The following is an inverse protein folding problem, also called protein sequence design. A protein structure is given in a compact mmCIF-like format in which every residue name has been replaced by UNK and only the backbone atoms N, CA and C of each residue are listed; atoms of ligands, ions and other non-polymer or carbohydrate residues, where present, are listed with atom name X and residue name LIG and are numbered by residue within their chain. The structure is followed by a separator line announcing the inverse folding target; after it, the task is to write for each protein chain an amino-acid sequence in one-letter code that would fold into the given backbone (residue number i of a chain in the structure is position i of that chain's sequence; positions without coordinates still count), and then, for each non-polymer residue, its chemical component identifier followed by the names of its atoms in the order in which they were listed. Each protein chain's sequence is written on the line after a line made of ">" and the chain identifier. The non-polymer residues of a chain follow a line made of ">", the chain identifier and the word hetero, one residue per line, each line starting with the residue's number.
data_IF_866217710985
#
_entry.id   IF_866217710985
#
_cell.length_a   1.000
_cell.length_b   1.000
_cell.length_c   1.000
_cell.angle_alpha   90.00
_cell.angle_beta   90.00
_cell.angle_gamma   90.00
#
_symmetry.space_group_name_H-M   'P 1'
#
loop_
_entity.id
_entity.type
_entity.pdbx_description
1 polymer ?
#
# COMPACT_ATOMS: atom_id res chain seq x y z
N UNK A 1 -33.27 29.86 -31.41
CA UNK A 1 -32.94 28.76 -30.18
C UNK A 1 -33.22 27.46 -30.82
N UNK A 2 -32.34 26.82 -31.51
CA UNK A 2 -32.22 25.42 -32.13
C UNK A 2 -32.89 24.30 -31.30
N UNK A 3 -34.04 23.96 -31.16
CA UNK A 3 -34.23 22.39 -30.86
C UNK A 3 -33.45 21.44 -31.56
N UNK A 4 -32.19 20.76 -30.32
CA UNK A 4 -31.76 19.50 -31.45
C UNK A 4 -32.86 18.24 -30.60
N UNK A 5 -33.38 18.28 -31.82
CA UNK A 5 -33.93 16.89 -31.95
C UNK A 5 -33.23 15.55 -31.28
N UNK A 6 -33.28 15.19 -30.29
CA UNK A 6 -32.83 14.13 -29.60
C UNK A 6 -33.22 13.08 -29.81
N UNK A 7 -33.20 12.51 -31.26
CA UNK A 7 -33.63 11.29 -32.02
C UNK A 7 -33.22 9.93 -30.43
N UNK A 8 -34.62 9.43 -30.70
CA UNK A 8 -34.16 8.21 -29.62
C UNK A 8 -33.61 7.52 -29.72
N UNK A 9 -32.29 6.58 -28.88
CA UNK A 9 -31.44 5.85 -29.35
C UNK A 9 -31.99 4.45 -30.00
N UNK A 10 -31.96 4.04 -31.04
CA UNK A 10 -32.46 2.76 -31.61
C UNK A 10 -31.89 1.42 -30.59
N UNK A 11 -33.02 1.01 -29.95
CA UNK A 11 -32.58 -0.48 -28.98
C UNK A 11 -32.36 -1.12 -29.93
N UNK A 12 -31.54 -1.92 -29.72
CA UNK A 12 -30.48 -3.32 -30.33
C UNK A 12 -31.83 -4.59 -29.91
N UNK A 13 -31.54 -5.61 -30.13
CA UNK A 13 -32.35 -6.32 -30.38
C UNK A 13 -31.44 -8.01 -30.62
N UNK A 14 -31.92 -9.05 -30.03
CA UNK A 14 -31.49 -10.14 -30.57
C UNK A 14 -30.03 -10.48 -29.84
N UNK A 15 -29.28 -11.19 -31.45
CA UNK A 15 -27.95 -11.15 -30.93
C UNK A 15 -26.77 -9.74 -30.85
N UNK A 16 -27.35 -9.11 -31.59
CA UNK A 16 -26.79 -7.28 -31.43
C UNK A 16 -26.75 -7.07 -30.12
N UNK A 17 -27.72 -6.88 -29.39
CA UNK A 17 -28.10 -6.84 -27.91
C UNK A 17 -26.75 -7.52 -26.97
N UNK A 18 -27.43 -8.88 -27.57
CA UNK A 18 -26.31 -10.05 -26.66
C UNK A 18 -24.95 -9.64 -26.80
N UNK A 19 -24.26 -9.06 -28.02
CA UNK A 19 -22.74 -8.84 -28.32
C UNK A 19 -22.49 -7.49 -27.71
N UNK A 20 -23.46 -6.33 -28.05
CA UNK A 20 -23.63 -5.24 -26.82
C UNK A 20 -23.06 -5.54 -25.57
N UNK A 21 -24.19 -6.58 -24.36
CA UNK A 21 -23.93 -6.84 -23.38
C UNK A 21 -22.59 -7.28 -23.07
N UNK A 22 -22.12 -7.99 -23.80
CA UNK A 22 -20.35 -9.08 -23.82
C UNK A 22 -19.78 -7.94 -24.14
N UNK A 23 -19.70 -7.06 -24.76
CA UNK A 23 -18.85 -5.81 -25.20
C UNK A 23 -18.87 -5.13 -23.59
N UNK A 24 -19.66 -4.19 -23.10
CA UNK A 24 -19.68 -3.17 -22.32
C UNK A 24 -19.57 -4.15 -20.92
N UNK A 25 -19.95 -5.23 -20.88
CA UNK A 25 -19.47 -6.21 -19.18
C UNK A 25 -17.74 -6.63 -19.25
N UNK A 26 -17.69 -6.82 -19.96
CA UNK A 26 -15.84 -6.92 -20.31
C UNK A 26 -14.88 -6.19 -20.76
N UNK A 27 -15.73 -5.01 -21.27
CA UNK A 27 -14.59 -3.56 -20.69
C UNK A 27 -14.81 -2.75 -19.63
N UNK A 28 -15.63 -3.47 -18.59
CA UNK A 28 -16.07 -3.03 -17.26
C UNK A 28 -15.81 -3.79 -16.15
N UNK A 29 -15.01 -4.64 -17.04
CA UNK A 29 -14.27 -5.86 -16.17
C UNK A 29 -15.36 -7.31 -15.68
N UNK A 30 -16.46 -7.28 -16.13
CA UNK A 30 -17.27 -8.28 -15.90
C UNK A 30 -17.01 -10.15 -16.20
N UNK A 31 -17.22 -10.52 -15.85
CA UNK A 31 -17.13 -12.28 -16.15
C UNK A 31 -18.37 -11.92 -17.20
N UNK A 32 -18.42 -13.03 -18.21
CA UNK A 32 -19.38 -13.03 -19.21
C UNK A 32 -20.84 -13.57 -18.55
N UNK A 33 -21.02 -14.37 -17.68
CA UNK A 33 -22.38 -15.03 -16.73
C UNK A 33 -22.52 -13.51 -15.98
N UNK A 34 -21.54 -12.48 -15.81
CA UNK A 34 -22.13 -11.16 -15.23
C UNK A 34 -22.99 -9.88 -16.23
N UNK A 35 -22.17 -9.77 -17.28
CA UNK A 35 -22.57 -9.31 -18.59
C UNK A 35 -23.67 -9.68 -19.36
N UNK A 36 -24.55 -11.14 -18.72
CA UNK A 36 -25.43 -11.16 -19.00
C UNK A 36 -26.62 -10.76 -18.33
N UNK A 37 -26.83 -10.13 -17.16
CA UNK A 37 -27.56 -9.50 -16.31
C UNK A 37 -27.44 -8.43 -16.54
N UNK A 38 -27.42 -7.43 -17.77
CA UNK A 38 -26.97 -6.40 -17.95
C UNK A 38 -28.73 -5.90 -18.37
N UNK A 39 -29.42 -4.92 -18.09
CA UNK A 39 -30.73 -4.34 -18.50
C UNK A 39 -30.53 -3.87 -19.57
N UNK A 40 -29.43 -2.90 -19.95
CA UNK A 40 -30.10 -1.70 -20.93
C UNK A 40 -30.18 -2.56 -22.55
N UNK A 41 -31.02 -1.41 -22.78
CA UNK A 41 -31.49 -1.81 -24.50
C UNK A 41 -30.74 -1.12 -26.07
N UNK A 42 -29.66 -0.30 -25.24
CA UNK A 42 -28.96 0.50 -26.22
C UNK A 42 -27.47 0.38 -25.58
N UNK A 43 -26.38 0.72 -26.77
CA UNK A 43 -25.05 0.82 -25.76
C UNK A 43 -24.81 1.32 -24.94
N UNK A 44 -25.18 2.86 -24.51
CA UNK A 44 -25.20 3.91 -23.62
C UNK A 44 -25.33 3.63 -22.63
N UNK A 45 -27.24 3.02 -22.74
CA UNK A 45 -27.45 2.40 -21.05
C UNK A 45 -26.59 1.48 -20.58
N UNK A 46 -26.42 0.01 -21.80
CA UNK A 46 -25.31 -1.12 -21.04
C UNK A 46 -23.82 -0.69 -20.80
N UNK A 47 -23.41 0.11 -21.49
CA UNK A 47 -22.30 1.00 -20.54
C UNK A 47 -22.35 1.58 -19.34
N UNK A 48 -23.43 2.21 -19.02
CA UNK A 48 -23.76 2.98 -17.39
C UNK A 48 -24.31 1.97 -16.59
N UNK A 49 -24.75 0.75 -17.28
CA UNK A 49 -25.07 -0.21 -16.46
C UNK A 49 -24.07 -0.84 -16.03
N UNK A 50 -23.49 -1.65 -16.92
CA UNK A 50 -22.27 -2.53 -16.70
C UNK A 50 -21.04 -1.62 -15.55
N UNK A 51 -20.75 -0.21 -15.93
CA UNK A 51 -20.03 0.55 -15.05
C UNK A 51 -20.48 0.82 -13.87
N UNK A 52 -21.78 0.56 -13.30
CA UNK A 52 -22.68 0.89 -11.52
C UNK A 52 -22.52 -0.41 -11.24
N UNK A 53 -23.05 -1.75 -12.20
CA UNK A 53 -22.53 -3.53 -11.31
C UNK A 53 -21.14 -3.30 -10.93
N UNK A 54 -20.22 -3.37 -11.78
CA UNK A 54 -18.66 -3.35 -11.59
C UNK A 54 -18.51 -2.38 -10.26
N UNK A 55 -19.11 -1.49 -10.31
CA UNK A 55 -18.65 -0.32 -9.00
C UNK A 55 -19.03 -1.24 -7.80
N UNK A 56 -21.00 -1.49 -7.24
CA UNK A 56 -21.42 -2.09 -6.68
C UNK A 56 -20.77 -3.50 -6.49
N UNK A 57 -20.11 -4.31 -7.55
CA UNK A 57 -19.47 -5.44 -7.39
C UNK A 57 -17.78 -5.11 -6.50
N UNK A 58 -16.97 -4.25 -6.95
CA UNK A 58 -16.39 -3.87 -5.99
C UNK A 58 -16.40 -3.06 -4.92
N UNK A 59 -17.48 -2.66 -4.87
CA UNK A 59 -18.16 -2.11 -3.27
C UNK A 59 -18.37 -3.18 -2.32
N UNK A 60 -18.96 -4.44 -2.63
CA UNK A 60 -19.50 -5.76 -2.41
C UNK A 60 -18.47 -6.56 -1.44
N UNK A 61 -17.35 -6.34 -2.23
CA UNK A 61 -16.08 -7.23 -1.76
C UNK A 61 -14.80 -6.25 -2.45
N UNK A 62 -14.75 -5.63 -1.42
CA UNK A 62 -13.61 -4.45 -1.30
C UNK A 62 -12.63 -5.59 -1.22
N UNK A 63 -11.45 -5.96 -2.30
CA UNK A 63 -10.45 -6.26 -2.36
C UNK A 63 -9.49 -6.60 -0.81
N UNK A 64 -9.36 -7.69 -0.10
CA UNK A 64 -8.85 -7.67 1.38
C UNK A 64 -7.12 -6.78 0.63
N UNK A 65 -7.20 -6.10 1.60
CA UNK A 65 -5.65 -5.34 0.90
C UNK A 65 -4.44 -6.71 0.95
N UNK A 66 -3.82 -6.46 -0.42
CA UNK A 66 -3.13 -7.32 -0.71
C UNK A 66 -2.07 -7.80 0.55
N UNK A 67 -1.81 -9.08 0.69
CA UNK A 67 -0.62 -8.80 2.12
C UNK A 67 0.73 -8.21 1.47
N UNK A 68 0.78 -7.10 2.32
CA UNK A 68 1.75 -6.24 2.28
C UNK A 68 3.35 -7.25 2.92
N UNK A 69 3.96 -7.54 1.69
CA UNK A 69 4.74 -8.55 2.11
C UNK A 69 5.87 -7.93 2.84
N UNK A 70 6.46 -8.60 3.90
CA UNK A 70 6.78 -8.50 5.17
C UNK A 70 5.54 -8.25 5.95
N UNK A 71 5.67 -9.08 7.16
CA UNK A 71 4.90 -8.79 7.75
C UNK A 71 4.48 -7.90 9.20
N UNK A 72 4.66 -8.13 10.04
CA UNK A 72 3.77 -6.49 10.98
C UNK A 72 5.14 -6.00 10.78
N UNK A 73 5.37 -4.91 10.46
CA UNK A 73 6.19 -3.60 10.32
C UNK A 73 6.26 -3.35 11.73
N UNK A 74 7.22 -3.28 12.46
CA UNK A 74 7.56 -2.92 13.71
C UNK A 74 7.37 -1.55 13.72
N UNK A 75 6.97 -0.77 15.08
CA UNK A 75 6.17 0.35 15.01
C UNK A 75 6.91 1.53 14.94
N UNK A 76 8.26 0.97 14.16
CA UNK A 76 9.65 2.06 13.66
C UNK A 76 9.50 2.43 12.62
N UNK A 77 9.21 1.67 11.30
CA UNK A 77 8.00 1.87 10.01
C UNK A 77 6.64 2.37 10.28
N UNK A 78 5.99 1.95 10.93
CA UNK A 78 4.47 2.61 11.44
C UNK A 78 4.40 3.81 12.25
N UNK A 79 5.16 4.63 12.32
CA UNK A 79 5.32 5.98 12.77
C UNK A 79 4.59 7.52 11.91
N UNK A 80 4.03 8.23 12.00
CA UNK A 80 3.93 9.21 10.71
C UNK A 80 4.91 9.57 10.31
N UNK A 81 5.90 9.55 10.28
CA UNK A 81 7.23 9.72 9.78
C UNK A 81 7.82 8.41 8.29
N UNK A 82 6.85 8.04 7.71
CA UNK A 82 7.72 7.42 6.53
C UNK A 82 8.43 7.89 6.16
N UNK A 83 10.10 8.44 6.18
CA UNK A 83 10.87 8.65 5.70
C UNK A 83 12.20 7.99 6.38
N UNK A 84 13.60 8.02 5.90
CA UNK A 84 14.49 7.75 6.22
C UNK A 84 15.15 8.61 7.24
N UNK A 85 14.74 9.77 7.30
CA UNK A 85 15.22 10.50 8.38
C UNK A 85 14.56 10.43 9.69
N UNK A 86 13.67 10.06 9.83
CA UNK A 86 12.82 9.62 10.90
C UNK A 86 12.82 8.32 11.59
N UNK A 87 13.30 7.28 10.85
CA UNK A 87 13.61 6.14 11.37
C UNK A 87 15.14 6.06 12.18
N UNK A 88 15.77 7.34 11.36
CA UNK A 88 17.44 7.16 11.89
C UNK A 88 16.71 8.24 13.17
N UNK A 89 16.12 9.29 13.75
CA UNK A 89 15.28 9.94 14.90
C UNK A 89 14.69 8.86 15.91
N UNK A 90 13.79 7.81 15.54
CA UNK A 90 13.77 6.58 16.09
C UNK A 90 14.63 5.75 16.78
N UNK A 91 15.36 5.92 15.84
CA UNK A 91 16.55 4.55 16.18
C UNK A 91 17.62 5.28 17.43
N UNK A 92 18.31 6.44 16.85
CA UNK A 92 18.61 7.24 17.93
C UNK A 92 18.22 7.30 19.19
N UNK A 93 17.04 7.79 19.02
CA UNK A 93 15.70 7.50 20.66
C UNK A 93 15.84 6.49 21.61
N UNK A 94 15.27 5.67 20.60
CA UNK A 94 15.94 3.81 21.64
C UNK A 94 17.17 3.61 22.09
N UNK A 95 17.77 3.90 21.42
CA UNK A 95 19.13 3.64 21.51
C UNK A 95 20.41 4.52 22.52
N UNK A 96 19.72 5.60 22.58
CA UNK A 96 19.94 7.04 23.22
C UNK A 96 21.46 7.68 22.63
N UNK A 97 20.98 7.69 21.61
CA UNK A 97 22.31 8.86 21.17
C UNK A 97 22.10 9.69 20.51
N UNK A 98 23.52 10.67 20.22
CA UNK A 98 22.98 12.18 20.01
C UNK A 98 22.94 12.00 18.56
N UNK A 99 22.73 13.55 17.76
CA UNK A 99 22.31 13.70 16.61
C UNK A 99 23.06 13.47 15.61
N UNK A 100 24.39 12.95 15.93
CA UNK A 100 26.10 12.37 15.23
C UNK A 100 25.93 10.70 15.34
N UNK A 101 25.17 10.49 16.16
CA UNK A 101 24.85 8.60 16.01
C UNK A 101 25.57 8.46 17.08
N UNK A 102 26.22 9.15 17.97
CA UNK A 102 27.55 8.89 19.16
C UNK A 102 26.50 8.64 20.45
N UNK A 103 26.96 7.69 21.63
CA UNK A 103 26.61 7.79 22.91
C UNK A 103 27.43 8.71 23.06
N UNK A 104 26.64 9.31 24.12
CA UNK A 104 26.71 11.10 25.09
C UNK A 104 27.89 10.01 25.95
N UNK A 105 29.06 10.49 26.20
CA UNK A 105 29.97 10.28 27.25
C UNK A 105 29.37 10.13 28.49
N UNK A 106 29.19 8.75 28.93
CA UNK A 106 28.96 8.57 30.54
C UNK A 106 29.77 9.34 31.47
N UNK A 107 29.18 10.31 31.96
CA UNK A 107 29.96 10.89 33.51
C UNK A 107 30.46 9.78 34.10
N UNK A 108 31.90 10.00 34.31
CA UNK A 108 32.41 9.39 35.08
C UNK A 108 31.78 9.43 36.65
N UNK A 109 31.73 8.27 37.24
CA UNK A 109 31.13 8.35 38.60
C UNK A 109 32.22 8.64 39.32
N UNK A 110 32.67 9.87 40.05
CA UNK A 110 33.59 10.39 40.90
C UNK A 110 33.62 8.72 42.21
N UNK A 111 34.73 8.75 42.21
CA UNK A 111 34.81 7.56 43.03
C UNK A 111 34.71 6.28 43.05
N UNK A 112 34.55 5.95 41.49
CA UNK A 112 34.67 4.30 41.16
C UNK A 112 36.66 4.32 40.87
N UNK A 113 37.33 3.65 41.50
CA UNK A 113 38.12 2.82 41.07
C UNK A 113 38.09 2.20 40.36
N UNK A 114 38.42 2.47 38.96
CA UNK A 114 38.05 1.51 37.39
C UNK A 114 38.58 0.29 37.91
N UNK A 115 37.73 -0.44 38.14
CA UNK A 115 37.78 -2.30 38.82
C UNK A 115 38.17 -2.45 37.16
N UNK A 116 39.40 -2.49 36.67
CA UNK A 116 39.30 -3.13 35.59
C UNK A 116 39.18 -4.67 35.79
N UNK A 117 38.55 -5.44 34.82
CA UNK A 117 37.98 -6.72 35.00
C UNK A 117 39.23 -7.49 35.37
N UNK A 118 39.38 -8.02 36.19
CA UNK A 118 40.51 -8.69 36.76
C UNK A 118 40.97 -10.14 35.45
N UNK A 119 39.88 -10.66 34.65
CA UNK A 119 40.00 -11.49 33.57
C UNK A 119 39.96 -11.00 32.26
N UNK A 120 40.33 -9.29 32.03
CA UNK A 120 40.90 -9.11 31.38
C UNK A 120 41.91 -9.38 30.49
N UNK A 121 42.57 -9.90 30.19
CA UNK A 121 43.57 -10.66 28.79
C UNK A 121 44.32 -9.14 28.45
N UNK A 122 45.27 -9.17 29.09
CA UNK A 122 46.14 -8.12 28.31
C UNK A 122 46.68 -8.74 27.58
N UNK A 123 46.22 -8.21 26.13
CA UNK A 123 47.03 -8.70 24.81
C UNK A 123 48.52 -8.40 24.81
N UNK A 124 49.00 -9.78 23.99
CA UNK A 124 50.12 -10.16 24.19
C UNK A 124 51.13 -8.85 23.13
N UNK A 125 51.81 -8.23 23.52
CA UNK A 125 52.61 -7.64 22.80
C UNK A 125 53.65 -8.29 21.84
N UNK A 126 53.26 -8.19 20.86
CA UNK A 126 54.01 -9.19 19.43
C UNK A 126 55.14 -8.22 19.52
N UNK A 127 56.63 -8.42 19.90
CA UNK A 127 57.59 -8.01 19.80
C UNK A 127 57.93 -7.90 18.09
N UNK A 128 57.57 -6.86 17.55
CA UNK A 128 58.65 -7.08 15.99
C UNK A 128 59.93 -7.06 16.10
N UNK A 129 60.73 -7.73 15.72
CA UNK A 129 61.82 -7.80 15.54
C UNK A 129 62.49 -6.83 14.10
#
# INVERSE_FOLDING_TARGET
>A
MTDQQQTPPTPLVGTELELARLRAGLTAGLTVEQSARLQGADEAALTADATAFAAELSAANPAPQGPRSGGDRGGDVQGTAGTVSAGVAEYRRKHGLDEDGNRPPVPQRVNTSRTANPYAERGYTTEHR
#
